data_IF_461069636512
#
_entry.id   IF_461069636512
#
_cell.length_a   1.000
_cell.length_b   1.000
_cell.length_c   1.000
_cell.angle_alpha   90.00
_cell.angle_beta   90.00
_cell.angle_gamma   90.00
#
_symmetry.space_group_name_H-M   'P 1'
#
loop_
_entity.id
_entity.type
_entity.pdbx_description
1 polymer ?
#
# COMPACT_ATOMS: atom_id res chain seq x y z
N UNK A 1 -12.97 59.73 -56.47
CA UNK A 1 -12.72 59.27 -55.21
C UNK A 1 -13.72 58.93 -54.44
N UNK A 2 -15.03 58.26 -54.72
CA UNK A 2 -16.04 58.01 -53.99
C UNK A 2 -15.95 56.41 -54.03
N UNK A 3 -15.44 55.57 -54.98
CA UNK A 3 -15.63 53.98 -55.24
C UNK A 3 -14.35 53.32 -54.42
N UNK A 4 -13.09 54.05 -54.72
CA UNK A 4 -12.10 53.13 -53.57
C UNK A 4 -12.30 52.90 -51.91
N UNK A 5 -12.99 54.00 -51.15
CA UNK A 5 -13.71 54.05 -50.05
C UNK A 5 -14.77 53.33 -50.04
N UNK A 6 -15.32 52.59 -50.80
CA UNK A 6 -16.59 51.51 -50.56
C UNK A 6 -15.90 50.04 -50.71
N UNK A 7 -15.06 50.25 -51.10
CA UNK A 7 -14.29 48.64 -51.73
C UNK A 7 -13.60 48.46 -50.29
N UNK A 8 -12.61 49.59 -49.61
CA UNK A 8 -11.32 49.54 -48.58
C UNK A 8 -12.52 49.37 -47.37
N UNK A 9 -14.00 49.49 -47.41
CA UNK A 9 -14.84 49.59 -45.87
C UNK A 9 -15.33 47.59 -45.95
N UNK A 10 -15.38 47.11 -47.20
CA UNK A 10 -15.97 45.69 -47.70
C UNK A 10 -14.77 44.87 -47.16
N UNK A 11 -13.28 45.44 -47.77
CA UNK A 11 -12.32 44.51 -47.00
C UNK A 11 -11.72 44.31 -46.03
N UNK A 12 -12.32 45.68 -45.33
CA UNK A 12 -12.25 45.00 -43.77
C UNK A 12 -12.96 44.78 -43.07
N UNK A 13 -14.49 44.71 -43.17
CA UNK A 13 -15.51 43.83 -42.64
C UNK A 13 -15.28 42.56 -42.87
N UNK A 14 -14.85 41.81 -44.33
CA UNK A 14 -14.16 41.23 -44.31
C UNK A 14 -12.79 40.20 -43.42
N UNK A 15 -12.06 41.20 -43.31
CA UNK A 15 -10.62 40.66 -42.47
C UNK A 15 -11.53 40.65 -40.93
N UNK A 16 -12.15 41.59 -40.22
CA UNK A 16 -13.00 41.74 -39.28
C UNK A 16 -13.93 40.24 -39.01
N UNK A 17 -14.73 39.79 -40.01
CA UNK A 17 -15.27 38.59 -39.67
C UNK A 17 -14.59 37.58 -39.91
N UNK A 18 -12.83 37.15 -40.69
CA UNK A 18 -12.34 36.83 -40.59
C UNK A 18 -11.57 35.49 -39.02
N UNK A 19 -11.37 37.89 -38.45
CA UNK A 19 -11.11 37.44 -37.02
C UNK A 19 -11.44 37.17 -35.94
N UNK A 20 -13.37 37.08 -35.93
CA UNK A 20 -13.78 36.60 -35.11
C UNK A 20 -14.58 34.98 -35.50
N UNK A 21 -13.87 34.38 -36.57
CA UNK A 21 -13.72 32.68 -36.35
C UNK A 21 -12.27 32.18 -35.81
N UNK A 22 -12.09 32.57 -35.28
CA UNK A 22 -10.83 32.13 -34.32
C UNK A 22 -11.78 31.41 -33.34
N UNK A 23 -11.77 29.75 -33.71
CA UNK A 23 -11.79 28.80 -32.66
C UNK A 23 -11.60 29.32 -31.22
N UNK A 24 -11.90 29.53 -30.03
CA UNK A 24 -11.56 29.21 -28.99
C UNK A 24 -10.99 28.20 -28.85
N UNK A 25 -9.27 28.33 -28.71
CA UNK A 25 -8.30 27.58 -28.30
C UNK A 25 -8.93 27.00 -26.92
N UNK A 26 -10.04 26.43 -26.60
CA UNK A 26 -10.02 25.75 -25.11
C UNK A 26 -8.63 24.83 -25.06
N UNK A 27 -7.77 25.38 -24.37
CA UNK A 27 -6.49 24.85 -23.55
C UNK A 27 -7.51 23.88 -22.76
N UNK A 28 -7.50 22.71 -23.51
CA UNK A 28 -8.21 21.43 -22.65
C UNK A 28 -6.99 21.25 -21.48
N UNK A 29 -7.15 21.73 -20.62
CA UNK A 29 -5.99 20.99 -19.57
C UNK A 29 -6.60 19.75 -19.38
N UNK A 30 -5.90 19.01 -19.99
CA UNK A 30 -5.81 17.59 -19.70
C UNK A 30 -5.00 17.50 -18.08
N UNK A 31 -6.31 16.56 -17.37
CA UNK A 31 -5.37 17.01 -16.13
C UNK A 31 -4.32 16.41 -16.21
N UNK A 32 -3.05 17.09 -15.65
CA UNK A 32 -2.22 15.86 -15.55
C UNK A 32 -2.38 14.65 -14.73
N UNK A 33 -2.48 13.64 -15.10
CA UNK A 33 -2.58 12.16 -14.29
C UNK A 33 -1.09 12.37 -13.84
N UNK A 34 -1.23 12.84 -12.76
CA UNK A 34 0.17 12.44 -12.01
C UNK A 34 0.18 11.03 -12.09
N UNK A 35 1.24 10.48 -12.93
CA UNK A 35 0.95 8.90 -12.98
C UNK A 35 2.06 8.43 -11.57
N UNK A 36 0.80 8.22 -10.90
CA UNK A 36 1.33 7.88 -9.46
C UNK A 36 2.10 6.77 -9.63
N UNK A 37 3.16 6.24 -9.92
CA UNK A 37 3.88 5.45 -10.19
C UNK A 37 3.70 4.45 -8.39
N UNK A 38 3.32 3.28 -8.55
CA UNK A 38 2.64 2.43 -7.58
C UNK A 38 3.09 0.92 -8.13
N UNK A 39 3.99 0.49 -7.08
CA UNK A 39 4.34 -0.97 -7.29
C UNK A 39 3.40 -1.71 -6.21
N UNK A 40 3.38 -3.51 -6.74
CA UNK A 40 2.53 -4.64 -6.12
C UNK A 40 3.43 -4.92 -5.38
N UNK A 41 3.63 -5.38 -3.98
CA UNK A 41 4.21 -6.25 -3.35
C UNK A 41 3.28 -7.36 -3.14
N UNK A 42 3.70 -8.50 -3.24
CA UNK A 42 2.45 -9.72 -3.01
C UNK A 42 3.04 -11.17 -2.42
N UNK A 43 2.99 -12.28 -1.92
CA UNK A 43 3.43 -13.22 -1.54
C UNK A 43 2.59 -13.81 -0.42
N UNK A 44 2.89 -14.77 0.26
CA UNK A 44 2.66 -15.64 1.07
C UNK A 44 3.41 -15.74 2.84
N UNK A 45 2.74 -15.53 3.57
CA UNK A 45 3.40 -15.55 4.83
C UNK A 45 2.68 -17.26 5.55
N UNK A 46 4.39 -17.69 6.10
CA UNK A 46 4.22 -19.04 6.67
C UNK A 46 4.44 -19.10 7.88
N UNK A 47 4.44 -20.24 8.96
CA UNK A 47 4.81 -20.45 10.05
C UNK A 47 6.43 -21.11 9.97
N UNK A 48 7.15 -21.15 10.31
CA UNK A 48 8.85 -22.08 10.16
C UNK A 48 8.49 -22.52 10.42
N UNK A 49 8.08 -23.23 11.41
CA UNK A 49 8.09 -24.59 11.99
C UNK A 49 7.69 -25.79 11.71
N UNK A 50 6.23 -25.08 11.30
CA UNK A 50 5.22 -26.25 10.66
C UNK A 50 4.74 -26.10 9.04
N UNK A 51 5.16 -25.17 8.28
CA UNK A 51 5.02 -24.61 7.62
C UNK A 51 3.42 -24.05 6.86
N UNK A 52 2.47 -24.28 8.15
CA UNK A 52 0.85 -23.61 7.83
C UNK A 52 1.09 -22.29 7.35
N UNK A 53 0.31 -21.44 6.49
CA UNK A 53 -0.31 -20.87 6.25
C UNK A 53 -0.35 -19.73 7.40
N UNK A 54 -0.32 -18.81 7.45
CA UNK A 54 -0.43 -17.77 8.30
C UNK A 54 -1.68 -16.81 7.90
N UNK A 55 -3.20 -16.34 8.70
CA UNK A 55 -4.10 -15.49 8.59
C UNK A 55 -3.62 -14.75 9.43
N UNK A 56 -4.30 -13.33 8.76
CA UNK A 56 -3.98 -12.06 9.94
C UNK A 56 -3.17 -11.56 10.19
N UNK A 57 -1.79 -11.55 9.28
CA UNK A 57 -0.41 -11.64 9.60
C UNK A 57 -0.93 -9.75 9.14
N UNK A 58 0.00 -8.78 9.99
CA UNK A 58 0.47 -7.43 9.51
C UNK A 58 1.97 -7.24 8.65
N UNK A 59 1.38 -6.68 7.27
CA UNK A 59 2.11 -6.41 6.62
C UNK A 59 2.19 -5.25 6.15
N UNK A 60 2.95 -4.26 6.37
CA UNK A 60 3.51 -2.93 6.68
C UNK A 60 4.86 -2.47 5.98
N UNK A 61 4.60 -1.14 5.71
CA UNK A 61 6.16 -0.57 5.13
C UNK A 61 6.14 0.14 6.21
N UNK A 62 7.90 0.13 6.88
CA UNK A 62 7.92 0.87 8.06
C UNK A 62 8.49 2.56 8.22
N UNK A 63 7.82 3.25 9.06
CA UNK A 63 7.92 4.42 8.93
C UNK A 63 6.14 5.38 8.03
N UNK A 64 5.68 4.42 7.13
CA UNK A 64 4.84 4.79 6.55
C UNK A 64 2.98 4.22 7.41
N UNK A 65 2.08 5.07 7.01
CA UNK A 65 0.98 4.19 6.96
C UNK A 65 0.17 3.38 5.79
N UNK A 66 0.94 2.50 5.80
CA UNK A 66 0.85 1.56 4.59
C UNK A 66 1.19 0.31 4.78
N UNK A 67 -0.22 -0.26 4.60
CA UNK A 67 0.04 -1.87 5.20
C UNK A 67 -1.14 -2.55 4.52
N UNK A 68 -1.11 -3.93 4.85
CA UNK A 68 -2.22 -5.32 4.86
C UNK A 68 -2.10 -5.75 5.81
N UNK A 69 -3.04 -7.28 5.31
CA UNK A 69 -3.11 -8.33 6.38
C UNK A 69 -3.37 -9.41 5.69
N UNK A 70 -3.05 -10.79 5.68
CA UNK A 70 -2.67 -12.19 5.08
C UNK A 70 -4.38 -12.25 5.06
N UNK A 71 -4.77 -12.91 3.98
CA UNK A 71 -5.95 -13.59 4.15
C UNK A 71 -5.80 -14.82 4.47
N UNK A 72 -7.06 -15.83 4.74
CA UNK A 72 -6.85 -17.09 4.97
C UNK A 72 -6.37 -17.58 4.45
N UNK A 73 -5.83 -17.69 3.43
CA UNK A 73 -4.63 -18.65 2.75
C UNK A 73 -2.97 -18.41 2.82
N UNK A 74 -3.08 -17.02 4.14
CA UNK A 74 -1.92 -16.59 4.37
C UNK A 74 -1.25 -15.74 3.29
N UNK A 75 -2.02 -14.95 2.39
CA UNK A 75 -1.57 -14.44 1.39
C UNK A 75 -1.76 -12.97 1.05
N UNK A 76 -0.91 -12.00 0.94
CA UNK A 76 -1.35 -10.61 1.16
C UNK A 76 -1.00 -10.04 -0.36
N UNK A 77 -1.61 -8.76 -0.54
CA UNK A 77 -0.79 -7.76 -1.58
C UNK A 77 -1.26 -6.74 -1.25
N UNK A 78 -0.08 -5.78 -1.30
CA UNK A 78 0.43 -4.61 -1.03
C UNK A 78 0.90 -3.36 -1.91
N UNK A 79 -0.31 -2.60 -2.50
CA UNK A 79 -0.16 -1.59 -3.12
C UNK A 79 0.99 -0.23 -2.57
N UNK A 80 1.78 0.19 -3.38
CA UNK A 80 2.95 1.20 -2.31
C UNK A 80 3.27 2.00 -3.70
N UNK A 81 2.83 3.52 -3.25
CA UNK A 81 2.76 4.89 -3.67
C UNK A 81 4.27 5.22 -3.54
N UNK A 82 5.02 5.68 -4.63
CA UNK A 82 6.59 6.57 -4.19
C UNK A 82 7.30 5.23 -3.95
N UNK A 83 7.06 3.91 -4.40
CA UNK A 83 8.31 2.65 -4.40
C UNK A 83 9.43 2.90 -3.98
N UNK A 84 10.38 3.75 -4.68
CA UNK A 84 11.46 4.58 -5.28
C UNK A 84 12.07 4.66 -3.83
N UNK A 85 11.75 4.59 -2.28
CA UNK A 85 12.21 4.60 -1.23
C UNK A 85 11.52 3.87 -0.03
N UNK A 86 11.11 2.88 -0.77
CA UNK A 86 10.80 1.53 0.06
C UNK A 86 11.69 -0.05 -0.28
N UNK A 87 12.28 0.13 0.75
CA UNK A 87 13.44 -1.33 0.82
C UNK A 87 13.10 -2.27 1.57
N UNK A 88 11.87 -1.92 2.96
CA UNK A 88 11.59 -3.36 3.35
C UNK A 88 10.04 -3.68 3.84
N UNK A 89 9.70 -4.66 3.94
CA UNK A 89 9.14 -5.10 4.78
C UNK A 89 8.65 -4.89 6.41
N UNK A 90 7.74 -4.89 7.12
CA UNK A 90 7.79 -4.98 8.67
C UNK A 90 6.69 -6.46 8.48
N UNK A 91 6.92 -7.35 9.11
CA UNK A 91 6.01 -8.41 9.31
C UNK A 91 5.55 -8.30 10.79
N UNK A 92 4.03 -8.26 11.35
CA UNK A 92 4.27 -8.85 12.48
C UNK A 92 2.70 -9.92 12.85
N UNK A 93 2.75 -10.41 13.47
CA UNK A 93 1.33 -11.48 13.94
C UNK A 93 2.35 -12.07 15.46
N UNK A 94 0.49 -12.06 16.49
CA UNK A 94 0.41 -11.94 17.78
C UNK A 94 0.83 -13.97 17.89
N UNK A 95 1.83 -13.81 19.45
CA UNK A 95 2.68 -15.51 18.58
C UNK A 95 4.09 -15.64 17.84
N UNK A 96 4.29 -14.99 17.16
CA UNK A 96 5.16 -14.61 16.90
C UNK A 96 6.50 -13.69 16.75
N UNK A 97 7.96 -13.75 16.43
CA UNK A 97 8.76 -12.87 16.47
C UNK A 97 8.78 -11.46 15.15
N UNK A 98 8.04 -10.68 15.30
CA UNK A 98 8.53 -9.81 14.33
C UNK A 98 9.60 -9.84 12.87
N UNK A 99 9.41 -9.48 11.79
CA UNK A 99 10.18 -9.82 10.68
C UNK A 99 10.59 -9.21 10.13
N UNK A 100 11.59 -8.78 9.75
CA UNK A 100 11.86 -7.35 8.34
C UNK A 100 12.32 -8.41 7.38
N UNK A 101 11.92 -7.82 6.06
CA UNK A 101 12.07 -8.54 4.84
C UNK A 101 12.04 -7.18 4.00
N UNK A 102 13.82 -7.28 3.57
CA UNK A 102 14.20 -6.44 2.46
C UNK A 102 13.89 -6.62 1.16
N UNK A 103 13.15 -5.38 0.63
CA UNK A 103 12.86 -5.94 -0.37
C UNK A 103 13.79 -5.50 -1.95
N UNK A 104 13.38 -6.68 -2.84
CA UNK A 104 14.56 -6.45 -4.16
C UNK A 104 13.48 -5.97 -5.52
N UNK A 105 13.83 -4.77 -5.96
CA UNK A 105 12.78 -4.41 -6.83
C UNK A 105 12.55 -5.13 -8.05
N UNK A 106 13.58 -6.65 -8.60
CA UNK A 106 13.31 -7.11 -9.31
C UNK A 106 12.07 -8.48 -8.85
N UNK A 107 12.11 -8.78 -7.71
CA UNK A 107 11.52 -9.77 -7.16
C UNK A 107 10.29 -9.29 -5.94
N UNK A 108 9.22 -8.33 -6.79
CA UNK A 108 8.30 -8.21 -5.53
C UNK A 108 6.96 -8.93 -5.54
N UNK A 109 6.85 -10.10 -6.26
CA UNK A 109 5.41 -11.00 -6.31
C UNK A 109 6.29 -12.56 -5.93
N UNK A 110 5.00 -12.84 -5.54
CA UNK A 110 5.27 -14.18 -5.28
C UNK A 110 6.55 -14.76 -3.40
N UNK A 111 6.28 -13.65 -3.07
CA UNK A 111 7.30 -13.91 -1.90
C UNK A 111 6.75 -14.98 -0.91
N UNK A 112 7.69 -15.63 -0.30
CA UNK A 112 7.56 -16.31 0.78
C UNK A 112 8.14 -16.03 2.09
N UNK A 113 7.77 -15.84 3.20
CA UNK A 113 7.65 -15.19 4.52
C UNK A 113 8.03 -15.91 5.46
N UNK A 114 8.82 -16.33 5.70
CA UNK A 114 8.23 -17.51 7.18
C UNK A 114 8.63 -16.51 8.78
N UNK A 115 7.98 -16.98 9.44
CA UNK A 115 7.74 -16.19 10.70
C UNK A 115 8.11 -17.40 11.66
N UNK A 116 8.82 -16.67 13.00
CA UNK A 116 9.34 -17.62 14.08
C UNK A 116 8.19 -17.56 15.33
N UNK A 117 7.53 -18.13 15.87
CA UNK A 117 6.91 -18.63 16.65
C UNK A 117 7.67 -18.37 17.99
N UNK A 118 7.04 -17.24 18.74
CA UNK A 118 7.50 -17.16 20.18
C UNK A 118 7.78 -18.63 20.97
N UNK A 119 8.74 -19.12 21.44
CA UNK A 119 8.94 -20.46 21.81
C UNK A 119 7.93 -19.64 23.26
N UNK A 120 6.61 -20.37 23.88
CA UNK A 120 6.21 -19.84 24.54
C UNK A 120 6.49 -21.44 25.43
N UNK A 121 7.25 -21.06 26.40
CA UNK A 121 7.50 -21.02 27.72
C UNK A 121 6.45 -21.48 28.83
N UNK A 122 5.31 -22.28 28.07
CA UNK A 122 4.35 -22.28 29.43
C UNK A 122 5.55 -22.81 30.64
N UNK A 123 5.46 -22.47 31.28
CA UNK A 123 5.73 -22.63 32.71
C UNK A 123 4.66 -23.14 33.55
N UNK A 124 4.74 -24.26 33.37
CA UNK A 124 3.58 -25.29 34.26
C UNK A 124 3.85 -24.78 36.01
N UNK A 125 2.65 -23.99 35.95
CA UNK A 125 2.38 -23.10 37.21
C UNK A 125 2.08 -24.50 38.10
N UNK A 126 2.83 -25.17 38.47
CA UNK A 126 2.47 -26.53 40.01
C UNK A 126 1.83 -25.91 41.01
N UNK A 127 0.63 -25.73 40.88
CA UNK A 127 -0.31 -25.16 42.07
C UNK A 127 -0.16 -26.46 42.88
N UNK A 128 0.96 -25.92 44.17
CA UNK A 128 0.95 -26.69 45.27
C UNK A 128 -0.34 -26.53 45.92
N UNK A 129 -1.61 -27.42 46.07
CA UNK A 129 -2.55 -26.79 47.42
C UNK A 129 -1.77 -27.17 48.55
N UNK A 130 -1.45 -26.61 49.18
CA UNK A 130 -1.36 -26.41 50.55
C UNK A 130 -2.58 -26.71 51.32
N UNK A 131 -2.91 -28.15 51.67
CA UNK A 131 -4.04 -28.81 52.49
C UNK A 131 -3.81 -28.16 53.74
N UNK A 132 -4.39 -27.44 54.57
CA UNK A 132 -4.43 -26.64 55.91
C UNK A 132 -4.90 -27.66 56.58
N UNK A 133 -3.95 -28.89 57.23
CA UNK A 133 -4.85 -29.65 58.30
C UNK A 133 -5.08 -28.83 59.52
N UNK A 134 -6.50 -29.02 59.61
CA UNK A 134 -7.21 -28.21 60.88
C UNK A 134 -6.70 -29.53 61.91
N UNK A 135 -5.99 -29.14 62.93
CA UNK A 135 -5.72 -29.92 64.51
C UNK A 135 -6.92 -29.58 65.34
N UNK A 136 -8.05 -30.32 65.92
CA UNK A 136 -8.80 -30.42 66.29
C UNK A 136 -8.40 -30.50 67.38
N UNK A 137 -8.14 -29.79 68.47
CA UNK A 137 -7.75 -30.18 70.24
C UNK A 137 -9.02 -29.91 70.82
N UNK A 138 -8.76 -31.59 71.26
CA UNK A 138 -9.56 -31.51 72.33
C UNK A 138 -9.97 -30.99 73.61
#
# INVERSE_FOLDING_TARGET
MRAHKKQLIEWILLVVFWLSVIPGWSQEKTPFAEENTYITVSGVVKDKQNRKTLEYVNVSVPGRSVGTVTNADGEFSLKIEDAEMVFALEISHIGYHNNRVRLDKEHLSDLKIYLTPHANMLNEIVVYAHNPRFIVEE
#
